data_IF_348670027983
#
_entry.id   IF_348670027983
#
_cell.length_a   1.000
_cell.length_b   1.000
_cell.length_c   1.000
_cell.angle_alpha   90.00
_cell.angle_beta   90.00
_cell.angle_gamma   90.00
#
_symmetry.space_group_name_H-M   'P 1'
#
loop_
_entity.id
_entity.type
_entity.pdbx_description
1 polymer ?
#
# COMPACT_ATOMS: atom_id res chain seq x y z
N UNK A 1 9.07 13.32 -17.13
CA UNK A 1 9.86 11.86 -16.97
C UNK A 1 8.17 11.45 -16.78
N UNK A 2 7.74 10.40 -17.26
CA UNK A 2 7.04 9.64 -17.08
C UNK A 2 6.48 8.99 -16.42
N UNK A 3 7.83 8.16 -15.91
CA UNK A 3 8.15 7.59 -14.65
C UNK A 3 7.86 7.90 -13.25
N UNK A 4 8.49 9.23 -13.28
CA UNK A 4 8.59 10.18 -12.02
C UNK A 4 6.96 10.35 -11.46
N UNK A 5 6.43 10.56 -13.10
CA UNK A 5 4.58 11.02 -12.12
C UNK A 5 3.94 9.52 -11.81
N UNK A 6 4.24 8.22 -12.40
CA UNK A 6 3.74 7.15 -12.34
C UNK A 6 3.70 6.73 -10.27
N UNK A 7 5.28 6.98 -10.42
CA UNK A 7 5.99 6.96 -9.18
C UNK A 7 5.10 7.72 -7.52
N UNK A 8 4.52 8.80 -7.97
CA UNK A 8 3.60 8.91 -7.21
C UNK A 8 2.40 8.49 -6.68
N UNK A 9 1.59 7.55 -7.71
CA UNK A 9 0.60 6.82 -7.18
C UNK A 9 1.18 6.22 -6.31
N UNK A 10 1.94 5.12 -5.61
CA UNK A 10 2.16 4.72 -4.67
C UNK A 10 2.12 5.51 -3.58
N UNK A 11 2.52 6.95 -3.46
CA UNK A 11 2.29 7.43 -1.81
C UNK A 11 0.93 8.06 -2.27
N UNK A 12 0.39 8.26 -3.01
CA UNK A 12 -1.42 8.58 -3.13
C UNK A 12 -2.06 7.49 -3.06
N UNK A 13 -1.92 6.38 -2.78
CA UNK A 13 -2.54 4.67 -2.77
C UNK A 13 -2.18 4.89 -1.10
N UNK A 14 -1.05 5.15 -0.60
CA UNK A 14 -0.84 5.14 0.90
C UNK A 14 -1.67 5.68 1.93
N UNK A 15 -1.58 7.01 1.03
CA UNK A 15 -2.22 8.27 1.81
C UNK A 15 -3.90 7.65 2.11
N UNK A 16 -4.62 6.96 0.66
CA UNK A 16 -5.93 6.72 0.69
C UNK A 16 -6.01 5.59 1.49
N UNK A 17 -5.70 4.89 1.25
CA UNK A 17 -4.97 3.39 2.27
C UNK A 17 -5.37 4.30 4.02
N UNK A 18 -4.42 4.92 4.28
CA UNK A 18 -4.30 5.35 5.79
C UNK A 18 -6.09 6.15 5.76
N UNK A 19 -6.64 6.86 5.26
CA UNK A 19 -7.77 7.32 5.45
C UNK A 19 -8.83 6.16 5.81
N UNK A 20 -9.10 5.25 4.58
CA UNK A 20 -9.75 4.53 5.12
C UNK A 20 -9.70 3.04 6.10
N UNK A 21 -8.15 3.31 6.43
CA UNK A 21 -7.43 2.66 7.89
C UNK A 21 -8.56 3.42 9.28
N UNK A 22 -8.35 4.87 9.05
CA UNK A 22 -8.69 5.29 10.00
C UNK A 22 -10.00 5.58 10.30
N UNK A 23 -11.00 5.66 9.16
CA UNK A 23 -12.33 5.41 9.51
C UNK A 23 -12.73 4.03 9.72
N UNK A 24 -12.15 2.77 9.38
CA UNK A 24 -12.10 1.83 9.60
C UNK A 24 -13.30 1.21 8.67
N UNK A 25 -13.61 1.60 7.80
CA UNK A 25 -13.96 1.57 6.36
C UNK A 25 -14.03 -0.37 5.96
N UNK A 26 -12.77 -0.79 5.91
CA UNK A 26 -12.78 -1.87 5.53
C UNK A 26 -11.47 -2.78 6.55
N UNK A 27 -11.34 -4.08 6.32
CA UNK A 27 -10.85 -4.94 6.85
C UNK A 27 -9.09 -4.54 6.47
N UNK A 28 -8.20 -5.07 6.98
CA UNK A 28 -6.61 -4.68 6.12
C UNK A 28 -6.53 -5.14 5.20
N UNK A 29 -6.56 -6.38 4.69
CA UNK A 29 -6.65 -6.99 3.39
C UNK A 29 -7.59 -6.60 2.64
N UNK A 30 -8.84 -5.87 2.82
CA UNK A 30 -9.74 -5.24 1.69
C UNK A 30 -8.89 -3.97 1.53
N UNK A 31 -8.69 -3.61 2.42
CA UNK A 31 -7.94 -2.06 1.94
C UNK A 31 -6.50 -2.30 1.07
N UNK A 32 -5.51 -3.42 1.60
CA UNK A 32 -4.75 -3.79 0.83
C UNK A 32 -4.72 -3.97 -1.05
N UNK A 33 -5.92 -5.04 -0.83
CA UNK A 33 -6.63 -5.29 -2.56
C UNK A 33 -6.70 -4.10 -3.23
N UNK A 34 -7.75 -3.04 -2.49
CA UNK A 34 -8.12 -2.08 -3.19
C UNK A 34 -7.05 -0.97 -3.92
N UNK A 35 -5.72 -1.10 -2.73
CA UNK A 35 -4.47 -0.33 -3.22
C UNK A 35 -4.02 -0.69 -4.56
N UNK A 36 -3.64 -2.21 -4.03
CA UNK A 36 -2.98 -3.08 -5.58
C UNK A 36 -3.87 -2.53 -6.91
N UNK A 37 -5.36 -2.50 -6.01
CA UNK A 37 -6.37 -2.67 -7.81
C UNK A 37 -5.80 -1.06 -8.54
N UNK A 38 -5.83 0.02 -7.27
CA UNK A 38 -5.32 1.59 -7.56
C UNK A 38 -4.09 1.57 -8.29
N UNK A 39 -3.01 1.03 -8.03
CA UNK A 39 -2.04 0.92 -8.47
C UNK A 39 -1.96 0.55 -9.83
N UNK A 40 -2.44 -0.89 -10.30
CA UNK A 40 -2.59 -1.60 -11.44
C UNK A 40 -3.38 -0.11 -12.62
N UNK A 41 -4.50 0.17 -12.31
CA UNK A 41 -5.07 1.32 -12.81
C UNK A 41 -4.71 2.51 -12.79
N UNK A 42 -3.81 2.70 -11.92
CA UNK A 42 -2.77 3.52 -12.39
C UNK A 42 -1.66 3.66 -13.60
N UNK A 43 -1.43 2.65 -13.93
CA UNK A 43 -0.19 1.56 -14.93
C UNK A 43 0.81 0.79 -14.28
N UNK A 44 0.79 1.10 -12.47
CA UNK A 44 1.89 -0.36 -11.81
C UNK A 44 1.38 -1.52 -12.57
N UNK A 45 1.55 -2.28 -13.28
CA UNK A 45 1.23 -3.28 -13.80
C UNK A 45 2.15 -4.73 -13.09
N UNK A 46 3.82 -4.56 -12.47
CA UNK A 46 4.56 -5.18 -12.01
C UNK A 46 4.60 -4.67 -10.36
N UNK A 47 3.83 -5.31 -9.87
CA UNK A 47 3.74 -5.30 -8.07
C UNK A 47 4.38 -6.72 -7.50
N UNK A 48 5.13 -6.40 -6.72
CA UNK A 48 5.84 -7.66 -6.12
C UNK A 48 5.10 -7.87 -4.91
N UNK A 49 4.34 -6.80 -3.97
CA UNK A 49 3.37 -7.03 -3.15
C UNK A 49 2.98 -5.89 -2.40
N UNK A 50 1.57 -5.87 -2.26
CA UNK A 50 1.03 -4.88 -1.24
C UNK A 50 0.32 -5.69 -0.02
N UNK A 51 0.40 -5.72 0.91
CA UNK A 51 0.23 -5.80 2.28
C UNK A 51 0.39 -4.99 3.45
N UNK A 52 -0.76 -5.39 4.79
CA UNK A 52 -1.05 -4.70 5.82
C UNK A 52 -0.41 -5.40 6.90
N UNK A 53 0.70 -4.85 7.47
CA UNK A 53 1.69 -6.09 8.16
C UNK A 53 1.71 -5.35 9.76
N UNK A 54 1.52 -6.64 10.67
CA UNK A 54 2.24 -6.34 11.65
C UNK A 54 4.18 -5.41 11.93
N UNK A 55 4.01 -4.23 12.45
CA UNK A 55 5.60 -3.74 12.09
C UNK A 55 6.84 -4.51 12.53
N UNK A 56 6.59 -5.07 13.67
CA UNK A 56 7.74 -6.39 14.34
C UNK A 56 8.22 -7.18 13.36
N UNK A 57 6.73 -8.46 13.58
CA UNK A 57 6.41 -9.65 12.52
C UNK A 57 6.87 -9.69 11.20
N UNK A 58 6.21 -8.47 10.62
CA UNK A 58 5.88 -8.68 9.12
C UNK A 58 4.90 -9.19 8.88
N UNK A 59 4.12 -9.88 9.71
CA UNK A 59 2.79 -10.63 9.09
C UNK A 59 1.76 -10.22 8.79
N UNK A 60 1.11 -10.63 7.78
CA UNK A 60 -0.42 -9.88 7.34
C UNK A 60 -1.16 -9.97 8.63
N UNK A 61 -2.00 -9.18 8.46
CA UNK A 61 -2.83 -8.40 9.64
C UNK A 61 -4.26 -9.12 9.17
N UNK A 62 -4.66 -9.84 9.55
CA UNK A 62 -6.37 -9.81 9.92
C UNK A 62 -7.78 -8.79 10.21
N UNK A 63 -7.02 -8.40 11.13
CA UNK A 63 -8.14 -7.41 11.60
C UNK A 63 -6.97 -6.25 12.47
N UNK A 64 -7.25 -5.27 12.51
CA UNK A 64 -6.42 -4.23 12.99
C UNK A 64 -6.04 -4.01 13.86
N UNK A 65 -4.66 -3.64 14.14
CA UNK A 65 -4.18 -3.32 15.17
C UNK A 65 -3.62 -2.20 15.39
N UNK A 66 -3.33 -1.70 16.63
CA UNK A 66 -2.17 -0.37 16.90
C UNK A 66 -0.96 -0.80 15.91
N UNK A 67 -0.40 0.68 15.62
CA UNK A 67 0.68 0.93 14.67
C UNK A 67 0.38 -0.09 13.41
N UNK A 68 -0.66 -0.78 12.58
CA UNK A 68 -0.20 -1.31 11.63
C UNK A 68 0.10 -0.60 10.76
N UNK A 69 0.99 -1.44 9.43
CA UNK A 69 2.08 -0.23 8.74
C UNK A 69 1.21 -1.24 6.98
N UNK A 70 1.37 -0.51 5.95
CA UNK A 70 1.35 -0.63 4.57
C UNK A 70 2.60 -0.83 4.39
N UNK A 71 3.02 -1.96 3.87
CA UNK A 71 4.07 -1.90 2.47
C UNK A 71 3.83 -2.25 1.26
N UNK A 72 4.64 -1.47 0.26
CA UNK A 72 4.13 -1.94 -0.90
C UNK A 72 5.80 -2.33 -1.56
N UNK A 73 5.90 -3.01 -2.58
CA UNK A 73 7.12 -3.06 -3.46
C UNK A 73 6.72 -3.49 -4.57
N UNK A 74 6.76 -2.22 -5.81
CA UNK A 74 6.32 -2.76 -7.22
C UNK A 74 7.50 -1.98 -8.39
N UNK A 75 7.40 -2.38 -9.40
CA UNK A 75 8.28 -1.77 -10.26
C UNK A 75 7.44 -0.67 -11.49
N UNK A 76 8.50 0.51 -11.64
CA UNK A 76 8.34 1.63 -12.28
C UNK A 76 9.41 1.64 -13.40
N UNK A 77 8.79 1.22 -14.65
CA UNK A 77 10.00 0.60 -15.80
C UNK A 77 11.14 -0.07 -15.24
N UNK A 78 11.99 -0.22 -15.43
CA UNK A 78 12.85 -1.06 -14.86
C UNK A 78 13.39 -1.01 -13.36
N UNK A 79 12.92 -0.08 -12.38
CA UNK A 79 13.26 0.12 -11.19
C UNK A 79 12.04 -0.26 -10.44
N UNK A 80 13.07 -1.15 -9.22
CA UNK A 80 11.72 -1.26 -8.23
C UNK A 80 11.93 -0.47 -7.08
N UNK A 81 10.60 0.06 -6.86
CA UNK A 81 10.49 1.12 -5.49
C UNK A 81 9.55 0.85 -4.07
N UNK A 82 10.06 0.52 -3.27
CA UNK A 82 9.17 0.25 -2.23
C UNK A 82 9.25 1.42 -1.43
N UNK A 83 7.91 1.46 -0.85
CA UNK A 83 6.95 2.09 0.22
C UNK A 83 6.54 1.92 1.48
N UNK A 84 6.42 2.56 2.43
CA UNK A 84 5.47 1.93 3.50
C UNK A 84 5.15 3.16 4.19
N UNK A 85 4.25 2.95 4.85
CA UNK A 85 3.11 3.62 6.02
C UNK A 85 2.50 3.45 7.04
N UNK A 86 2.46 4.08 7.84
CA UNK A 86 1.64 3.74 8.98
C UNK A 86 0.22 3.60 8.67
N UNK A 87 -0.97 3.12 8.65
CA UNK A 87 -2.55 3.59 8.98
C UNK A 87 -2.69 3.53 10.17
N UNK A 88 -2.78 2.89 10.83
CA UNK A 88 -3.28 3.52 12.52
C UNK A 88 -1.93 3.70 13.83
N UNK A 89 -2.25 4.66 13.93
CA UNK A 89 -1.54 5.01 15.50
C UNK A 89 -1.82 4.29 16.82
#
# INVERSE_FOLDING_TARGET
DPDRKLATSIHRVLCEAQAAAQARSASPQAIAWEAETKLKDAGISKIDYVAVVDPDSLEPLDTWQPQSIMVVAAYVGSTRLIDNMFLTS
#
